data_IF_807164955889
#
_entry.id   IF_807164955889
#
_cell.length_a   1.000
_cell.length_b   1.000
_cell.length_c   1.000
_cell.angle_alpha   90.00
_cell.angle_beta   90.00
_cell.angle_gamma   90.00
#
_symmetry.space_group_name_H-M   'P 1'
#
loop_
_entity.id
_entity.type
_entity.pdbx_description
1 polymer ?
#
# COMPACT_ATOMS: atom_id res chain seq x y z
N UNK A 1 1.20 -13.18 11.58
CA UNK A 1 0.15 -11.98 10.72
C UNK A 1 0.69 -11.76 9.50
N UNK A 2 -0.89 -11.08 8.96
CA UNK A 2 -0.75 -10.65 7.73
C UNK A 2 -0.62 -9.80 7.47
N UNK A 3 0.21 -8.40 7.20
CA UNK A 3 0.51 -7.18 6.43
C UNK A 3 0.47 -6.73 5.14
N UNK A 4 -0.27 -5.65 4.98
CA UNK A 4 -0.83 -5.11 3.94
C UNK A 4 0.17 -4.36 3.11
N UNK A 5 0.56 -4.18 2.53
CA UNK A 5 1.75 -3.10 2.18
C UNK A 5 1.40 -2.52 0.83
N UNK A 6 1.17 -1.11 1.83
CA UNK A 6 0.48 0.74 1.54
C UNK A 6 0.99 1.23 0.64
N UNK A 7 1.25 2.02 -0.23
CA UNK A 7 1.88 2.87 -1.08
C UNK A 7 1.52 2.93 -2.34
N UNK A 8 1.96 4.24 -2.97
CA UNK A 8 2.05 4.45 -4.20
C UNK A 8 1.88 3.49 -5.16
N UNK A 9 1.46 3.41 -6.51
CA UNK A 9 1.60 2.07 -7.39
C UNK A 9 2.20 3.19 -8.71
N UNK A 10 0.62 3.68 -9.33
CA UNK A 10 0.69 4.80 -10.53
C UNK A 10 1.48 5.60 -10.93
N UNK A 11 2.04 6.68 -9.57
CA UNK A 11 3.03 7.26 -9.44
C UNK A 11 4.41 7.21 -9.02
N UNK A 12 4.69 5.79 -8.62
CA UNK A 12 5.69 5.31 -8.06
C UNK A 12 6.37 4.85 -8.93
N UNK A 13 8.11 5.42 -8.87
CA UNK A 13 9.04 4.53 -9.55
C UNK A 13 8.63 2.83 -9.12
N UNK A 14 9.17 2.23 -10.46
CA UNK A 14 8.95 0.75 -10.33
C UNK A 14 7.77 -0.08 -10.19
N UNK A 15 6.95 1.01 -9.65
CA UNK A 15 5.30 0.56 -9.11
C UNK A 15 5.35 0.39 -7.56
N UNK A 16 6.70 0.88 -7.04
CA UNK A 16 6.83 0.68 -5.38
C UNK A 16 7.44 -0.91 -5.56
N UNK A 17 7.75 -1.37 -6.22
CA UNK A 17 7.72 -2.93 -5.96
C UNK A 17 8.97 -3.54 -5.53
N UNK A 18 10.05 -2.67 -5.16
CA UNK A 18 11.23 -2.97 -4.82
C UNK A 18 11.04 -3.33 -2.92
N UNK A 19 11.30 -2.09 -2.71
CA UNK A 19 10.77 -2.22 -1.01
C UNK A 19 9.50 -2.52 -0.83
N UNK A 20 8.52 -3.32 -1.16
CA UNK A 20 7.42 -4.28 -0.84
C UNK A 20 8.16 -5.68 -1.15
N UNK A 21 9.13 -6.25 -1.96
CA UNK A 21 9.53 -7.42 -1.96
C UNK A 21 10.62 -7.39 -0.96
N UNK A 22 11.64 -6.29 -0.94
CA UNK A 22 12.27 -6.22 0.50
C UNK A 22 11.23 -6.60 1.94
N UNK A 23 10.41 -6.05 2.22
CA UNK A 23 9.89 -5.81 3.07
C UNK A 23 8.79 -7.55 3.15
N UNK A 24 8.06 -7.82 1.85
CA UNK A 24 7.87 -8.83 2.22
C UNK A 24 9.13 -10.33 3.17
N UNK A 25 10.15 -10.67 2.31
CA UNK A 25 11.25 -11.56 2.90
C UNK A 25 11.56 -11.47 3.99
N UNK A 26 11.89 -9.79 4.30
CA UNK A 26 12.18 -9.35 6.09
C UNK A 26 10.97 -10.13 7.24
N UNK A 27 9.33 -9.69 6.67
CA UNK A 27 8.36 -9.95 7.89
C UNK A 27 8.32 -11.81 7.33
N UNK A 28 8.52 -11.79 6.46
CA UNK A 28 8.53 -13.78 6.44
C UNK A 28 9.58 -14.44 7.08
N UNK A 29 10.90 -13.98 6.73
CA UNK A 29 12.43 -14.19 7.87
C UNK A 29 12.42 -14.26 8.94
N UNK A 30 11.96 -13.00 9.23
CA UNK A 30 12.37 -12.35 10.99
C UNK A 30 10.93 -12.66 11.23
N UNK A 31 9.58 -12.63 10.84
CA UNK A 31 8.80 -12.45 12.01
C UNK A 31 7.75 -13.56 11.81
N UNK A 32 8.08 -14.30 10.55
CA UNK A 32 6.81 -15.86 10.01
C UNK A 32 6.00 -14.89 9.90
N UNK A 33 6.21 -13.30 9.24
CA UNK A 33 4.43 -12.76 8.51
C UNK A 33 4.09 -12.79 7.33
N UNK A 34 2.83 -13.42 7.18
CA UNK A 34 2.74 -13.00 5.01
C UNK A 34 2.64 -11.65 4.97
N UNK A 35 2.07 -11.65 4.17
CA UNK A 35 2.39 -10.38 3.14
C UNK A 35 0.90 -10.23 2.23
N UNK A 36 0.54 -9.80 2.15
CA UNK A 36 -0.53 -8.86 1.20
C UNK A 36 0.22 -7.83 0.15
N UNK A 37 0.39 -8.01 -0.45
CA UNK A 37 1.10 -7.23 -2.07
C UNK A 37 0.42 -6.46 -2.97
N UNK A 38 -0.06 -5.64 -2.82
CA UNK A 38 -1.06 -4.71 -4.00
C UNK A 38 -0.26 -4.63 -5.36
N UNK A 39 1.08 -5.18 -5.75
CA UNK A 39 1.64 -4.97 -6.63
C UNK A 39 1.47 -6.08 -7.75
N UNK A 40 1.25 -7.53 -6.89
CA UNK A 40 1.02 -8.84 -7.26
C UNK A 40 -0.42 -8.73 -7.92
N UNK A 41 -1.20 -8.41 -6.61
CA UNK A 41 -2.67 -8.89 -6.47
C UNK A 41 -2.84 -7.92 -8.22
N UNK A 42 -2.77 -6.55 -8.74
CA UNK A 42 -2.96 -5.66 -9.41
C UNK A 42 -2.59 -6.36 -10.64
N UNK A 43 -1.21 -6.97 -10.92
CA UNK A 43 -0.92 -8.00 -11.74
C UNK A 43 -1.38 -8.86 -12.29
N UNK A 44 -2.27 -9.37 -11.42
CA UNK A 44 -2.71 -10.80 -11.70
C UNK A 44 -4.57 -10.76 -12.51
N UNK A 45 -4.79 -9.58 -12.15
CA UNK A 45 -5.99 -8.68 -12.66
C UNK A 45 -6.09 -8.27 -14.00
N UNK A 46 -4.62 -7.62 -14.62
CA UNK A 46 -4.60 -6.82 -15.44
C UNK A 46 -3.92 -7.89 -16.68
N UNK A 47 -3.48 -9.21 -16.04
CA UNK A 47 -2.88 -10.12 -17.10
C UNK A 47 -2.94 -10.13 -18.73
N UNK A 48 -3.97 -10.01 -18.63
CA UNK A 48 -5.25 -9.90 -19.91
C UNK A 48 -4.80 -9.15 -21.12
N UNK A 49 -3.95 -7.66 -20.68
CA UNK A 49 -3.59 -6.94 -21.48
C UNK A 49 -1.89 -6.44 -20.73
N UNK A 50 -1.09 -6.01 -21.63
CA UNK A 50 0.15 -5.26 -21.01
C UNK A 50 -0.33 -4.33 -19.74
N UNK A 51 0.82 -4.07 -18.99
CA UNK A 51 0.52 -2.43 -18.07
C UNK A 51 0.44 -1.74 -18.84
N UNK A 52 0.99 -1.32 -19.90
CA UNK A 52 1.03 -0.02 -20.81
C UNK A 52 -0.05 0.36 -21.38
N UNK A 53 -0.96 -1.23 -21.58
CA UNK A 53 -1.92 -1.06 -23.00
C UNK A 53 -3.05 -0.48 -21.52
N UNK A 54 -3.45 -1.14 -20.52
CA UNK A 54 -4.07 -0.87 -19.36
C UNK A 54 -4.23 0.41 -19.07
N UNK A 55 -2.90 1.15 -18.65
CA UNK A 55 -2.80 2.56 -18.35
C UNK A 55 -3.59 3.65 -19.57
N UNK A 56 -3.58 3.57 -20.96
CA UNK A 56 -3.96 3.84 -22.09
C UNK A 56 -5.34 3.85 -22.20
N UNK A 57 -5.93 2.45 -21.43
CA UNK A 57 -7.29 2.37 -21.49
C UNK A 57 -7.95 3.83 -21.11
N UNK A 58 -7.43 4.38 -20.13
CA UNK A 58 -8.21 5.55 -18.91
C UNK A 58 -8.28 6.41 -20.02
N UNK A 59 -7.49 7.00 -21.09
CA UNK A 59 -7.80 7.90 -22.57
C UNK A 59 -8.49 6.82 -23.35
N UNK A 60 -8.05 5.76 -23.66
CA UNK A 60 -8.69 5.26 -25.12
C UNK A 60 -10.42 4.65 -24.98
N UNK A 61 -9.93 3.89 -23.65
CA UNK A 61 -11.46 3.41 -23.14
C UNK A 61 -11.80 3.35 -21.46
N UNK A 62 -12.33 4.86 -21.18
CA UNK A 62 -12.22 5.08 -19.97
C UNK A 62 -13.42 4.03 -19.37
N UNK A 63 -14.46 3.93 -19.31
CA UNK A 63 -15.70 3.13 -18.69
C UNK A 63 -15.29 1.41 -18.66
N UNK A 64 -14.14 0.69 -19.81
CA UNK A 64 -13.53 -0.26 -19.25
C UNK A 64 -12.75 0.07 -18.20
N UNK A 65 -11.46 1.12 -18.32
CA UNK A 65 -10.72 1.41 -17.29
C UNK A 65 -11.07 1.35 -16.04
N UNK A 66 -12.38 2.13 -15.77
CA UNK A 66 -13.29 1.95 -14.57
C UNK A 66 -13.68 0.41 -14.61
N UNK A 67 -13.96 -0.11 -14.85
CA UNK A 67 -14.19 -1.75 -14.68
C UNK A 67 -13.29 -2.53 -13.91
N UNK A 68 -11.79 -1.97 -14.87
CA UNK A 68 -10.73 -2.76 -14.03
C UNK A 68 -10.22 -2.13 -12.98
N UNK A 69 -10.09 -0.80 -12.71
CA UNK A 69 -9.80 -0.25 -11.19
C UNK A 69 -10.99 -0.73 -10.43
N UNK A 70 -12.05 -0.37 -10.53
CA UNK A 70 -13.07 -1.49 -9.61
C UNK A 70 -12.59 -2.66 -9.11
N UNK A 71 -12.33 -3.47 -9.78
CA UNK A 71 -12.09 -4.56 -9.54
C UNK A 71 -10.41 -4.49 -8.32
N UNK A 72 -10.02 -3.70 -8.98
CA UNK A 72 -8.72 -3.42 -7.99
C UNK A 72 -8.94 -3.23 -6.97
N UNK A 73 -9.85 -2.26 -6.59
CA UNK A 73 -10.43 -1.28 -5.52
C UNK A 73 -11.48 -2.44 -4.45
N UNK A 74 -11.56 -3.19 -4.86
CA UNK A 74 -12.68 -4.58 -4.34
C UNK A 74 -11.61 -5.13 -3.63
N UNK A 75 -10.47 -5.68 -4.14
CA UNK A 75 -9.89 -7.21 -3.97
C UNK A 75 -8.77 -5.88 -3.02
N UNK A 76 -8.65 -4.92 -2.97
CA UNK A 76 -7.54 -3.70 -1.91
C UNK A 76 -8.07 -3.62 -0.93
N UNK A 77 -9.53 -3.39 -0.90
CA UNK A 77 -10.45 -2.83 0.31
C UNK A 77 -10.93 -4.66 1.13
N UNK A 78 -11.09 -5.62 0.20
CA UNK A 78 -11.25 -6.91 0.68
C UNK A 78 -10.62 -7.40 1.79
N UNK A 79 -8.85 -7.35 1.36
CA UNK A 79 -8.03 -7.51 2.16
C UNK A 79 -7.88 -6.80 3.15
N UNK A 80 -7.82 -5.35 3.13
CA UNK A 80 -7.85 -4.72 4.28
C UNK A 80 -9.05 -4.66 5.24
N UNK A 81 -10.30 -4.82 4.91
CA UNK A 81 -11.33 -5.51 6.00
C UNK A 81 -10.68 -6.33 6.18
N UNK A 82 -10.79 -7.89 5.79
CA UNK A 82 -11.44 -9.23 6.41
C UNK A 82 -10.24 -10.08 6.04
N UNK A 83 -8.57 -9.31 5.99
CA UNK A 83 -7.65 -10.47 5.41
C UNK A 83 -6.38 -9.94 6.35
N UNK A 84 -6.48 -8.81 6.73
CA UNK A 84 -4.77 -8.42 6.86
C UNK A 84 -5.03 -7.78 8.44
N UNK A 85 -3.80 -8.23 9.05
CA UNK A 85 -4.25 -7.72 10.70
C UNK A 85 -3.60 -6.57 10.68
N UNK A 86 -2.36 -5.98 9.77
CA UNK A 86 -2.21 -4.41 9.87
C UNK A 86 -1.36 -4.08 8.62
N UNK A 87 -1.36 -2.57 8.62
CA UNK A 87 -0.52 -2.07 7.43
C UNK A 87 0.84 -1.07 7.63
N UNK A 88 1.56 -1.68 6.57
CA UNK A 88 3.16 -0.97 6.39
C UNK A 88 2.40 -0.03 5.39
N UNK A 89 2.67 1.14 5.72
CA UNK A 89 2.33 2.78 4.55
C UNK A 89 3.33 3.38 4.00
N UNK A 90 4.13 3.12 2.59
CA UNK A 90 5.26 3.73 2.37
C UNK A 90 4.73 5.23 2.08
N UNK A 91 5.27 6.43 2.69
CA UNK A 91 4.71 7.56 2.29
C UNK A 91 5.56 8.57 2.09
N UNK A 92 5.63 8.95 0.74
CA UNK A 92 6.71 9.54 -0.42
C UNK A 92 5.55 10.72 -1.20
N UNK A 93 6.40 11.39 -1.86
CA UNK A 93 6.04 12.33 -2.90
C UNK A 93 4.98 11.78 -3.74
N UNK A 94 4.89 10.26 -4.54
CA UNK A 94 3.95 9.96 -4.95
C UNK A 94 2.30 9.82 -4.93
N UNK A 95 2.61 9.63 -3.34
CA UNK A 95 0.87 9.63 -2.39
C UNK A 95 0.02 10.85 -3.28
N UNK A 96 0.41 12.18 -3.55
CA UNK A 96 -0.11 13.11 -3.71
C UNK A 96 -0.97 13.24 -5.00
N UNK A 97 -0.55 12.12 -5.76
CA UNK A 97 -1.40 12.47 -7.29
C UNK A 97 -2.04 10.42 -7.25
N UNK A 98 -2.77 10.17 -5.87
CA UNK A 98 -2.81 9.16 -5.80
C UNK A 98 -4.40 8.81 -4.68
N UNK A 99 -5.60 8.46 -4.76
CA UNK A 99 -6.55 7.73 -3.87
C UNK A 99 -6.31 6.20 -3.34
N UNK A 100 -5.67 5.42 -3.68
CA UNK A 100 -5.49 4.32 -3.06
C UNK A 100 -4.87 4.10 -1.86
N UNK A 101 -3.80 4.72 -1.48
CA UNK A 101 -3.53 4.59 -0.31
C UNK A 101 -4.07 5.76 0.87
N UNK A 102 -4.38 6.55 0.11
CA UNK A 102 -5.76 7.49 1.47
C UNK A 102 -6.46 6.53 1.38
N UNK A 103 -7.11 5.98 0.88
CA UNK A 103 -8.79 5.30 1.19
C UNK A 103 -8.02 4.30 2.28
N UNK A 104 -7.12 3.08 1.78
CA UNK A 104 -6.72 1.93 2.12
C UNK A 104 -6.34 2.81 4.10
N UNK A 105 -5.24 3.93 4.51
CA UNK A 105 -5.22 4.15 5.37
C UNK A 105 -6.23 4.21 6.58
N UNK A 106 -7.19 5.47 5.70
CA UNK A 106 -8.36 5.57 6.61
C UNK A 106 -9.47 4.38 6.85
N UNK A 107 -9.39 3.55 5.85
CA UNK A 107 -10.33 2.66 6.02
C UNK A 107 -9.54 1.50 7.32
N UNK A 108 -8.11 1.38 7.12
CA UNK A 108 -7.50 0.71 8.53
C UNK A 108 -8.10 1.33 9.80
N UNK A 109 -7.59 2.22 9.91
CA UNK A 109 -8.00 3.47 11.30
C UNK A 109 -9.28 3.14 11.70
N UNK A 110 -10.58 3.46 10.72
CA UNK A 110 -11.47 3.00 11.20
C UNK A 110 -12.31 1.48 11.67
N UNK A 111 -11.47 0.48 11.14
CA UNK A 111 -11.43 -0.50 11.68
C UNK A 111 -11.01 -1.03 12.74
N UNK A 112 -9.86 -0.20 12.96
CA UNK A 112 -8.96 -0.54 14.75
C UNK A 112 -8.04 -1.43 14.19
N UNK A 113 -7.53 -1.15 12.41
CA UNK A 113 -6.11 -2.21 12.37
C UNK A 113 -4.93 -1.11 12.86
N UNK A 114 -4.02 -1.80 12.93
CA UNK A 114 -2.68 -0.74 13.64
C UNK A 114 -1.90 -0.24 11.74
N UNK A 115 -1.54 1.19 11.47
CA UNK A 115 -1.20 1.61 10.56
C UNK A 115 0.38 1.78 11.01
N UNK A 116 1.48 1.11 10.71
CA UNK A 116 2.82 2.16 10.65
C UNK A 116 3.28 2.54 9.26
N UNK A 117 3.04 4.00 9.36
CA UNK A 117 3.67 4.98 8.19
C UNK A 117 5.34 4.82 8.50
N UNK A 118 5.66 4.85 7.56
CA UNK A 118 7.22 4.96 7.00
C UNK A 118 7.30 5.99 6.05
N UNK A 119 7.63 7.59 6.73
CA UNK A 119 7.37 8.81 5.96
C UNK A 119 8.65 9.02 5.36
N UNK A 120 8.86 9.67 4.46
CA UNK A 120 10.10 10.59 3.20
C UNK A 120 9.52 12.07 3.10
N UNK A 121 8.15 12.29 3.82
CA UNK A 121 8.30 13.86 3.46
C UNK A 121 8.38 14.87 4.90
N UNK A 122 8.90 16.19 4.24
CA UNK A 122 8.23 16.84 5.86
C UNK A 122 6.97 16.34 6.19
N UNK A 123 7.13 16.76 8.03
CA UNK A 123 6.24 16.52 8.49
C UNK A 123 5.16 17.29 8.06
N UNK A 124 5.19 18.61 8.27
CA UNK A 124 4.07 19.64 7.52
C UNK A 124 3.32 19.17 6.12
N UNK A 125 3.97 18.00 5.68
CA UNK A 125 3.59 17.81 4.26
C UNK A 125 2.77 16.40 4.29
N UNK A 126 2.34 16.07 5.71
CA UNK A 126 1.62 15.02 6.04
C UNK A 126 0.41 15.42 5.97
N UNK A 127 -0.69 15.27 5.68
CA UNK A 127 -2.12 16.35 6.32
C UNK A 127 -2.36 15.57 7.76
N UNK A 128 -3.14 16.09 8.54
CA UNK A 128 -3.47 15.98 9.73
C UNK A 128 -4.11 14.79 9.46
N UNK A 129 -5.06 14.93 8.86
CA UNK A 129 -5.62 13.22 8.21
C UNK A 129 -5.02 11.89 8.21
N UNK A 130 -3.65 11.98 7.74
CA UNK A 130 -3.40 10.58 7.38
C UNK A 130 -2.12 10.71 8.61
N UNK A 131 -1.85 11.46 8.89
CA UNK A 131 -1.01 11.53 10.53
C UNK A 131 -1.76 11.23 11.83
N UNK A 132 -3.17 11.39 11.95
CA UNK A 132 -3.79 11.19 12.53
C UNK A 132 -4.63 9.77 12.40
N UNK A 133 -4.38 9.00 11.53
CA UNK A 133 -5.09 7.31 11.11
C UNK A 133 -3.51 6.90 11.45
N UNK A 134 -2.41 7.04 11.73
CA UNK A 134 -1.01 6.29 12.00
C UNK A 134 -1.36 5.88 13.66
N UNK A 135 -0.77 4.68 13.79
CA UNK A 135 -0.55 4.76 14.88
C UNK A 135 1.29 5.26 15.40
N UNK A 136 2.27 5.02 14.34
CA UNK A 136 3.76 4.99 14.70
C UNK A 136 4.21 5.20 13.45
N UNK A 137 5.14 6.33 13.52
CA UNK A 137 5.46 7.03 12.25
C UNK A 137 7.32 6.64 11.88
N UNK A 138 7.73 6.40 11.25
CA UNK A 138 9.20 5.82 11.18
C UNK A 138 9.70 6.99 9.69
N UNK A 139 10.93 7.10 9.87
CA UNK A 139 11.51 7.91 8.95
C UNK A 139 12.56 7.08 7.79
N UNK A 140 12.21 5.34 7.84
CA UNK A 140 13.36 4.62 7.53
C UNK A 140 12.38 3.24 7.54
N UNK A 141 12.60 1.86 6.38
CA UNK A 141 12.53 1.18 7.02
C UNK A 141 13.28 0.05 8.14
N UNK A 142 14.44 1.02 8.57
CA UNK A 142 15.32 0.13 9.35
C UNK A 142 14.68 0.40 10.39
N UNK A 143 14.17 1.73 11.09
CA UNK A 143 13.70 1.78 12.13
C UNK A 143 12.32 1.64 12.58
N UNK A 144 11.71 1.69 11.72
CA UNK A 144 10.49 0.06 11.49
C UNK A 144 10.75 -1.43 11.93
N UNK A 145 11.90 -1.67 11.33
CA UNK A 145 12.39 -2.88 11.54
C UNK A 145 12.97 -3.01 12.94
N UNK A 146 13.31 -2.42 13.60
CA UNK A 146 14.00 -2.40 15.09
C UNK A 146 12.93 -2.58 15.53
N UNK A 147 11.83 -1.61 15.59
CA UNK A 147 10.70 -1.58 16.53
C UNK A 147 9.82 -3.04 16.35
N UNK A 148 9.78 -3.15 14.90
CA UNK A 148 8.88 -4.90 14.73
C UNK A 148 9.62 -5.71 15.66
N UNK A 149 11.04 -6.09 15.70
CA UNK A 149 11.83 -6.98 16.57
C UNK A 149 11.45 -6.53 17.65
N UNK A 150 11.06 -5.92 17.98
CA UNK A 150 10.40 -5.84 19.59
C UNK A 150 8.98 -6.07 20.14
N UNK A 151 8.13 -5.85 19.27
CA UNK A 151 6.90 -5.95 19.24
C UNK A 151 6.16 -6.88 18.86
N UNK A 152 6.48 -7.97 18.01
CA UNK A 152 6.61 -9.09 17.92
C UNK A 152 7.40 -9.99 18.13
#
# INVERSE_FOLDING_TARGET
MIAYLSGPIENAHNDGADWRIMMTKWLNSELNHQVFNPVIETKSIVEKNSVEDFRLLKNTNPNEYKKIIRKIIKVDLEAVVNHVDYLIVKWDKSVFKGGGTHGEVTMAYWLEKPVYLVNNLPINDISSWIFSCSDEIFDNFESLKKRFSVLF
#
